data_IF_555346406057
#
_entry.id   IF_555346406057
#
_cell.length_a   1.000
_cell.length_b   1.000
_cell.length_c   1.000
_cell.angle_alpha   90.00
_cell.angle_beta   90.00
_cell.angle_gamma   90.00
#
_symmetry.space_group_name_H-M   'P 1'
#
loop_
_entity.id
_entity.type
_entity.pdbx_description
1 polymer ?
#
# COMPACT_ATOMS: atom_id res chain seq x y z
N UNK A 1 -7.54 12.63 22.91
CA UNK A 1 -8.89 12.04 23.89
C UNK A 1 -10.44 12.67 22.77
N UNK A 2 -10.14 13.64 22.17
CA UNK A 2 -10.98 13.72 20.92
C UNK A 2 -10.88 12.44 19.60
N UNK A 3 -9.74 12.75 19.55
CA UNK A 3 -9.73 11.81 18.45
C UNK A 3 -10.45 10.13 18.84
N UNK A 4 -9.69 9.58 20.21
CA UNK A 4 -10.28 8.56 20.75
C UNK A 4 -11.80 8.15 20.52
N UNK A 5 -12.85 9.58 20.82
CA UNK A 5 -14.08 9.76 20.48
C UNK A 5 -14.67 9.84 19.87
N UNK A 6 -13.91 10.54 18.58
CA UNK A 6 -14.30 10.00 17.24
C UNK A 6 -14.11 8.93 16.35
N UNK A 7 -13.50 7.84 16.87
CA UNK A 7 -12.68 6.99 16.52
C UNK A 7 -13.87 5.53 17.22
N UNK A 8 -14.21 5.81 18.10
CA UNK A 8 -15.08 5.02 19.05
C UNK A 8 -16.37 5.25 18.16
N UNK A 9 -17.08 6.76 17.71
CA UNK A 9 -18.08 6.81 17.53
C UNK A 9 -18.11 6.37 15.84
N UNK A 10 -16.92 6.18 15.21
CA UNK A 10 -17.35 5.65 13.94
C UNK A 10 -17.28 4.13 13.75
N UNK A 11 -17.28 3.45 14.84
CA UNK A 11 -18.15 1.99 15.03
C UNK A 11 -19.11 1.72 14.87
N UNK A 12 -19.96 3.10 15.06
CA UNK A 12 -21.57 2.87 15.76
C UNK A 12 -22.14 2.27 14.61
N UNK A 13 -21.74 2.85 13.14
CA UNK A 13 -22.56 2.68 11.73
C UNK A 13 -22.45 0.86 11.36
N UNK A 14 -21.25 0.52 12.25
CA UNK A 14 -20.69 -0.89 11.88
C UNK A 14 -21.86 -1.93 12.94
N UNK A 15 -21.99 -1.35 14.05
CA UNK A 15 -23.23 -2.02 14.85
C UNK A 15 -24.37 -2.33 14.76
N UNK A 16 -24.95 -0.91 14.21
CA UNK A 16 -26.58 -1.07 13.48
C UNK A 16 -26.40 -2.12 11.67
N UNK A 17 -25.63 -1.78 11.17
CA UNK A 17 -25.30 -2.69 9.85
C UNK A 17 -25.76 -4.17 9.89
N UNK A 18 -27.30 -4.36 9.58
CA UNK A 18 -26.89 -5.98 9.40
C UNK A 18 -26.66 -6.96 8.81
N UNK A 19 -25.99 -7.75 9.38
CA UNK A 19 -25.28 -8.69 8.09
C UNK A 19 -26.62 -10.12 7.38
N UNK A 20 -26.49 -9.41 6.36
CA UNK A 20 -27.04 -9.89 5.48
C UNK A 20 -26.56 -11.47 4.65
N UNK A 21 -25.61 -11.53 5.58
CA UNK A 21 -24.30 -13.13 4.80
C UNK A 21 -24.60 -14.44 5.32
N UNK A 22 -25.37 -15.26 4.27
CA UNK A 22 -25.20 -16.49 4.58
C UNK A 22 -23.78 -16.95 4.98
N UNK A 23 -23.38 -17.98 6.04
CA UNK A 23 -22.08 -18.55 6.38
C UNK A 23 -21.79 -19.37 5.26
N UNK A 24 -20.71 -19.27 4.52
CA UNK A 24 -20.43 -20.43 3.61
C UNK A 24 -19.62 -21.26 4.04
N UNK A 25 -19.18 -22.43 3.00
CA UNK A 25 -18.14 -23.17 3.56
C UNK A 25 -17.10 -22.34 3.50
N UNK A 26 -15.93 -22.64 4.21
CA UNK A 26 -14.52 -22.03 4.37
C UNK A 26 -13.28 -23.20 4.72
N UNK A 27 -12.46 -23.09 3.83
CA UNK A 27 -10.75 -24.19 4.26
C UNK A 27 -10.11 -23.16 4.15
N UNK A 28 -9.52 -23.23 5.44
CA UNK A 28 -7.76 -22.69 5.60
C UNK A 28 -6.72 -23.50 4.72
N UNK A 29 -6.63 -24.66 4.49
CA UNK A 29 -5.84 -25.24 3.46
C UNK A 29 -6.50 -25.52 2.05
N UNK A 30 -7.95 -24.95 1.55
CA UNK A 30 -7.81 -24.18 0.20
C UNK A 30 -7.65 -23.03 -0.15
N UNK A 31 -7.56 -22.08 0.92
CA UNK A 31 -6.96 -21.00 0.43
C UNK A 31 -5.46 -20.80 0.55
N UNK A 32 -4.68 -21.69 1.33
CA UNK A 32 -3.16 -22.47 1.00
C UNK A 32 -3.09 -22.83 -0.56
N UNK A 33 -3.51 -23.45 -0.38
CA UNK A 33 -4.06 -24.33 -2.28
C UNK A 33 -3.82 -23.56 -2.99
N UNK A 34 -4.43 -22.29 -3.20
CA UNK A 34 -5.01 -21.34 -4.56
C UNK A 34 -3.28 -20.67 -4.65
N UNK A 35 -2.56 -20.24 -3.43
CA UNK A 35 -1.11 -20.04 -3.54
C UNK A 35 0.09 -20.38 -4.44
N UNK A 36 -0.58 -22.02 -4.98
CA UNK A 36 0.06 -23.00 -5.63
C UNK A 36 -0.28 -23.05 -7.07
N UNK A 37 -1.54 -22.73 -7.11
CA UNK A 37 -2.24 -22.75 -8.34
C UNK A 37 -1.75 -21.61 -9.52
N UNK A 38 -1.42 -21.98 -10.15
CA UNK A 38 -1.08 -21.18 -11.87
C UNK A 38 -2.02 -20.23 -12.32
N UNK A 39 -3.64 -20.42 -11.85
CA UNK A 39 -4.23 -19.22 -12.64
C UNK A 39 -4.05 -17.83 -11.26
N UNK A 40 -3.55 -18.12 -9.89
CA UNK A 40 -3.12 -17.07 -8.95
C UNK A 40 -2.04 -16.68 -9.21
N UNK A 41 -1.07 -17.14 -9.79
CA UNK A 41 0.29 -16.51 -10.01
C UNK A 41 0.40 -15.29 -10.11
N UNK A 42 -0.55 -14.61 -11.45
CA UNK A 42 0.04 -12.56 -11.35
C UNK A 42 -0.75 -12.58 -10.44
N UNK A 43 -1.69 -12.66 -9.57
CA UNK A 43 -2.58 -12.07 -8.62
C UNK A 43 -1.64 -12.00 -7.34
N UNK A 44 -0.58 -13.60 -7.05
CA UNK A 44 0.03 -13.99 -5.70
C UNK A 44 1.06 -12.83 -5.85
N UNK A 45 1.88 -12.41 -7.04
CA UNK A 45 2.80 -11.62 -7.67
C UNK A 45 2.40 -10.20 -7.07
N UNK A 46 1.37 -9.72 -7.66
CA UNK A 46 0.59 -8.66 -7.63
C UNK A 46 0.78 -7.92 -6.18
N UNK A 47 -0.23 -9.04 -5.20
CA UNK A 47 -0.25 -8.66 -3.59
C UNK A 47 1.36 -8.58 -2.90
N UNK A 48 2.35 -9.68 -3.27
CA UNK A 48 2.91 -9.12 -2.86
C UNK A 48 3.76 -7.78 -3.01
N UNK A 49 3.62 -7.27 -3.95
CA UNK A 49 3.27 -5.75 -4.00
C UNK A 49 3.83 -4.77 -2.65
N UNK A 50 2.55 -5.12 -1.72
CA UNK A 50 2.35 -4.75 -0.40
C UNK A 50 3.48 -4.52 0.10
N UNK A 51 4.36 -5.32 -0.14
CA UNK A 51 5.57 -5.30 1.10
C UNK A 51 6.44 -4.34 0.86
N UNK A 52 6.38 -3.02 -0.41
CA UNK A 52 6.90 -1.78 0.30
C UNK A 52 6.37 -1.01 1.19
N UNK A 53 4.65 -1.24 1.75
CA UNK A 53 4.15 -0.94 2.90
C UNK A 53 4.88 -0.43 4.11
N UNK A 54 5.82 -1.24 4.02
CA UNK A 54 6.88 -2.06 5.32
C UNK A 54 8.12 -0.40 5.37
N UNK A 55 8.57 -0.34 3.59
CA UNK A 55 9.36 1.00 3.54
C UNK A 55 8.60 2.18 4.03
N UNK A 56 7.32 2.47 3.82
CA UNK A 56 6.45 3.40 3.32
C UNK A 56 6.68 3.83 5.36
N UNK A 57 6.19 2.43 6.24
CA UNK A 57 5.61 2.93 7.29
C UNK A 57 7.02 2.96 8.51
N UNK A 58 8.06 2.58 7.84
CA UNK A 58 8.93 2.37 8.92
C UNK A 58 10.26 3.36 7.93
N UNK A 59 10.90 2.75 7.60
CA UNK A 59 12.16 3.67 6.50
C UNK A 59 12.11 4.94 5.88
N UNK A 60 10.46 5.12 5.59
CA UNK A 60 10.23 6.56 5.17
C UNK A 60 10.32 7.58 6.04
N UNK A 61 9.79 7.40 6.62
CA UNK A 61 9.64 8.43 8.40
C UNK A 61 10.80 8.78 8.94
N UNK A 62 12.03 7.74 9.15
CA UNK A 62 13.41 7.37 9.81
C UNK A 62 13.87 8.36 8.32
N UNK A 63 14.29 7.65 7.61
CA UNK A 63 14.62 8.99 6.66
C UNK A 63 14.46 10.22 6.86
N UNK A 64 12.77 11.03 6.65
CA UNK A 64 12.98 12.17 6.86
C UNK A 64 13.06 12.78 7.83
N UNK A 65 13.17 12.46 8.95
CA UNK A 65 13.70 12.57 10.74
C UNK A 65 15.07 12.83 10.46
N UNK A 66 16.58 12.22 9.61
CA UNK A 66 17.16 12.44 9.17
C UNK A 66 17.32 14.19 8.34
N UNK A 67 16.73 13.96 7.54
CA UNK A 67 16.59 15.38 6.54
C UNK A 67 15.39 16.97 7.75
N UNK A 68 14.64 16.67 8.49
CA UNK A 68 13.83 17.39 9.13
C UNK A 68 13.89 17.37 10.35
N UNK A 69 14.77 18.06 10.88
CA UNK A 69 15.01 17.99 12.43
C UNK A 69 14.28 18.33 13.38
N UNK A 70 13.31 19.62 12.74
CA UNK A 70 12.83 20.15 13.22
C UNK A 70 11.21 19.44 13.07
N UNK A 71 10.53 19.11 14.36
CA UNK A 71 9.51 18.21 14.51
C UNK A 71 7.99 19.24 14.05
N UNK A 72 8.25 20.40 14.37
CA UNK A 72 6.81 21.42 13.92
C UNK A 72 6.81 21.36 12.65
N UNK A 73 8.13 21.67 11.93
CA UNK A 73 8.25 21.82 10.39
C UNK A 73 7.62 20.15 9.43
N UNK A 74 8.06 18.95 10.15
CA UNK A 74 7.54 17.99 10.01
C UNK A 74 6.19 17.92 10.13
N UNK A 75 5.69 18.01 11.26
CA UNK A 75 3.98 18.15 11.38
C UNK A 75 3.29 19.03 10.37
N UNK A 76 3.64 20.28 9.88
CA UNK A 76 2.87 21.19 9.04
C UNK A 76 2.80 19.99 7.98
N UNK A 77 4.23 20.18 7.27
CA UNK A 77 4.43 19.42 6.47
C UNK A 77 3.86 17.95 5.79
N UNK A 78 3.79 17.41 6.86
CA UNK A 78 2.68 15.68 6.95
C UNK A 78 1.07 16.20 7.03
N UNK A 79 0.56 17.21 7.31
CA UNK A 79 -0.46 17.62 7.69
C UNK A 79 -1.40 18.24 6.44
N UNK A 80 -0.28 19.32 5.84
CA UNK A 80 -0.32 19.89 4.46
C UNK A 80 -0.43 18.27 3.71
N UNK A 81 0.47 17.38 3.27
CA UNK A 81 0.61 16.17 2.41
C UNK A 81 -1.01 15.39 2.72
N UNK A 82 -1.60 15.60 4.29
CA UNK A 82 -2.57 14.30 4.29
C UNK A 82 -3.99 14.85 3.73
N UNK A 83 -3.84 16.39 4.02
CA UNK A 83 -4.73 17.42 3.20
C UNK A 83 -5.20 17.26 1.84
N UNK A 84 -4.39 17.70 0.72
CA UNK A 84 -3.73 17.35 -0.29
C UNK A 84 -4.45 16.09 -0.63
N UNK A 85 -4.06 15.09 0.01
CA UNK A 85 -4.60 13.63 -0.44
C UNK A 85 -5.91 13.19 -0.08
N UNK A 86 -6.51 13.89 0.88
CA UNK A 86 -7.47 13.60 1.25
C UNK A 86 -9.24 14.35 0.24
N UNK A 87 -8.69 15.68 -0.18
CA UNK A 87 -9.23 15.79 -1.47
C UNK A 87 -9.21 15.44 -2.35
N UNK A 88 -7.81 14.58 -3.21
CA UNK A 88 -7.64 14.51 -4.38
C UNK A 88 -8.74 12.78 -4.02
N UNK A 89 -8.07 12.21 -3.39
CA UNK A 89 -9.00 11.03 -3.15
C UNK A 89 -10.42 11.05 -3.35
N UNK A 90 -11.17 11.96 -2.76
CA UNK A 90 -12.40 11.94 -3.72
C UNK A 90 -13.06 11.84 -5.01
N UNK A 91 -11.91 12.98 -5.79
CA UNK A 91 -11.93 12.70 -7.05
C UNK A 91 -11.38 11.51 -7.92
N UNK A 92 -10.46 10.87 -7.22
CA UNK A 92 -9.98 9.99 -7.21
C UNK A 92 -10.88 8.51 -7.87
N UNK A 93 -11.66 8.39 -6.87
CA UNK A 93 -12.71 7.60 -6.86
C UNK A 93 -13.85 7.77 -7.85
N UNK A 94 -13.83 8.73 -8.17
CA UNK A 94 -15.51 9.01 -9.65
C UNK A 94 -14.36 8.50 -10.57
N UNK A 95 -13.43 8.48 -11.23
CA UNK A 95 -11.82 8.24 -11.91
C UNK A 95 -12.04 6.58 -12.16
N UNK A 96 -11.99 6.13 -10.81
CA UNK A 96 -11.98 4.72 -11.29
C UNK A 96 -13.19 4.10 -11.41
N UNK A 97 -14.17 4.80 -11.06
CA UNK A 97 -16.19 3.98 -11.66
C UNK A 97 -15.86 4.46 -13.39
N UNK A 98 -15.39 5.31 -13.66
CA UNK A 98 -15.60 5.84 -15.06
C UNK A 98 -14.86 4.70 -16.12
N UNK A 99 -13.74 4.33 -15.59
CA UNK A 99 -12.73 3.75 -16.82
C UNK A 99 -12.51 2.67 -16.16
N UNK A 100 -11.39 1.38 -16.89
CA UNK A 100 -10.90 0.15 -16.98
C UNK A 100 -10.14 0.44 -15.27
N UNK A 101 -10.35 -0.31 -14.81
CA UNK A 101 -9.93 -0.70 -13.55
C UNK A 101 -8.00 -1.25 -13.67
N UNK A 102 -8.28 -1.57 -14.40
CA UNK A 102 -6.74 -2.35 -14.68
C UNK A 102 -5.75 -1.18 -15.49
N UNK A 103 -6.05 -0.47 -16.69
CA UNK A 103 -5.41 0.47 -16.73
C UNK A 103 -4.77 1.60 -15.69
N UNK A 104 -5.94 1.98 -15.07
CA UNK A 104 -5.65 2.94 -13.96
C UNK A 104 -5.21 2.64 -12.83
N UNK A 105 -4.59 1.06 -12.46
CA UNK A 105 -3.58 0.61 -11.50
C UNK A 105 -2.52 0.54 -12.34
N UNK A 106 -2.74 -0.06 -13.79
CA UNK A 106 -1.08 -0.06 -14.04
C UNK A 106 -0.50 1.31 -14.13
N UNK A 107 -1.21 2.65 -14.36
CA UNK A 107 -0.77 3.93 -14.62
C UNK A 107 -0.22 4.06 -13.07
N UNK A 108 -1.51 3.93 -12.05
CA UNK A 108 -0.90 3.78 -10.58
C UNK A 108 0.15 3.29 -10.19
N UNK A 109 0.50 1.85 -10.42
CA UNK A 109 1.71 1.57 -10.08
C UNK A 109 3.03 2.19 -10.39
N UNK A 110 2.87 2.67 -11.95
CA UNK A 110 4.06 2.97 -12.90
C UNK A 110 4.17 4.48 -12.07
N UNK A 111 3.64 5.48 -11.81
CA UNK A 111 3.77 6.32 -10.68
C UNK A 111 3.81 5.97 -9.58
N UNK A 112 3.71 5.51 -8.87
CA UNK A 112 4.08 4.76 -7.66
C UNK A 112 5.07 4.78 -7.13
N UNK A 113 5.68 3.99 -8.64
CA UNK A 113 7.45 3.53 -8.62
C UNK A 113 8.27 4.95 -8.98
N UNK A 114 7.90 5.12 -9.81
CA UNK A 114 8.40 6.72 -10.11
C UNK A 114 8.47 7.33 -8.97
N UNK A 115 7.42 7.71 -7.94
CA UNK A 115 7.75 8.76 -6.88
C UNK A 115 8.83 7.57 -5.88
N UNK A 116 9.03 6.28 -5.57
CA UNK A 116 10.16 5.72 -5.11
C UNK A 116 11.43 6.16 -5.33
N UNK A 117 11.36 6.06 -6.94
CA UNK A 117 12.67 6.42 -7.28
C UNK A 117 13.07 7.91 -7.68
N UNK A 118 11.82 8.59 -7.52
CA UNK A 118 12.31 10.45 -6.73
C UNK A 118 13.41 10.44 -5.50
N UNK A 119 12.25 9.68 -4.34
CA UNK A 119 13.13 9.45 -2.96
C UNK A 119 14.50 9.28 -3.34
N UNK A 120 14.85 9.04 -4.03
CA UNK A 120 16.86 9.03 -4.26
C UNK A 120 17.49 10.10 -4.27
N UNK A 121 16.69 10.88 -4.73
CA UNK A 121 16.95 12.42 -4.89
C UNK A 121 16.87 13.95 -3.81
N UNK A 122 15.99 12.87 -2.68
CA UNK A 122 15.60 14.32 -1.67
C UNK A 122 16.51 14.27 -0.97
N UNK A 123 17.06 15.69 -1.01
CA UNK A 123 18.04 15.84 0.02
C UNK A 123 17.40 17.22 0.93
N UNK A 124 16.26 17.90 0.85
CA UNK A 124 15.12 19.33 1.51
C UNK A 124 14.53 18.54 1.79
N UNK A 125 13.77 19.76 3.05
CA UNK A 125 11.95 19.59 3.14
C UNK A 125 11.20 19.95 1.42
N UNK A 126 11.10 20.51 0.93
CA UNK A 126 10.72 20.62 -0.03
C UNK A 126 10.66 19.61 -1.28
N UNK A 127 12.07 18.89 -1.41
CA UNK A 127 11.43 17.46 -2.13
C UNK A 127 10.60 16.27 -1.04
N UNK A 128 11.09 16.17 -0.09
CA UNK A 128 10.02 15.03 0.96
C UNK A 128 8.76 15.80 0.99
N UNK A 129 8.07 17.40 1.02
CA UNK A 129 6.27 17.36 0.46
C UNK A 129 6.36 16.95 -0.70
N UNK A 130 6.95 17.31 -1.62
CA UNK A 130 6.58 16.96 -2.96
C UNK A 130 6.53 15.54 -3.45
N UNK A 131 7.51 14.66 -3.21
CA UNK A 131 7.50 13.15 -3.09
C UNK A 131 6.70 12.66 -2.50
N UNK A 132 7.02 12.73 -1.06
CA UNK A 132 5.79 12.57 -0.04
C UNK A 132 4.22 12.44 -0.76
N UNK A 133 4.03 13.84 -0.68
CA UNK A 133 2.02 14.01 -1.68
C UNK A 133 2.27 13.05 -2.74
N UNK A 134 2.69 13.22 -3.67
CA UNK A 134 2.85 12.61 -4.83
C UNK A 134 2.77 10.93 -4.32
N UNK A 135 3.83 10.59 -4.01
CA UNK A 135 3.31 8.67 -3.62
C UNK A 135 2.01 8.62 -2.73
N UNK A 136 1.62 9.66 -1.76
CA UNK A 136 0.38 8.91 -1.31
C UNK A 136 -1.03 9.08 -2.30
N UNK A 137 -1.09 9.80 -3.15
CA UNK A 137 -1.46 10.34 -4.27
C UNK A 137 -1.63 9.31 -5.11
N UNK A 138 -0.29 8.36 -5.43
CA UNK A 138 -0.43 7.79 -6.40
C UNK A 138 -1.11 6.13 -5.97
N UNK A 139 -0.75 6.07 -4.59
CA UNK A 139 -1.21 4.67 -3.54
C UNK A 139 -2.53 4.72 -3.82
N UNK A 140 -3.45 5.98 -3.56
CA UNK A 140 -4.85 5.54 -3.97
C UNK A 140 -5.31 5.47 -5.29
N UNK A 141 -4.70 5.64 -6.34
CA UNK A 141 -4.80 5.68 -7.46
C UNK A 141 -4.50 4.39 -7.74
N UNK A 142 -3.78 3.18 -6.88
CA UNK A 142 -3.71 2.09 -6.80
C UNK A 142 -4.53 1.39 -5.50
N UNK A 143 -4.92 1.48 -5.08
CA UNK A 143 -5.43 1.00 -3.44
C UNK A 143 -7.18 0.55 -3.99
N UNK A 144 -7.63 1.68 -4.82
CA UNK A 144 -8.64 1.95 -5.38
C UNK A 144 -9.11 0.58 -5.90
N UNK A 145 -8.79 0.62 -7.13
CA UNK A 145 -9.24 -0.26 -8.36
C UNK A 145 -8.64 -1.58 -7.96
N UNK A 146 -7.50 -2.01 -7.23
CA UNK A 146 -7.02 -2.99 -6.63
C UNK A 146 -8.04 -4.09 -6.07
N UNK A 147 -8.37 -3.29 -4.94
CA UNK A 147 -9.26 -3.50 -3.77
C UNK A 147 -10.86 -4.10 -4.98
N UNK A 148 -10.96 -2.93 -5.69
CA UNK A 148 -12.06 -3.32 -6.38
C UNK A 148 -11.92 -4.82 -7.10
N UNK A 149 -10.98 -5.00 -8.29
CA UNK A 149 -10.36 -6.02 -8.86
C UNK A 149 -10.75 -7.20 -8.00
N UNK A 150 -10.26 -7.10 -6.50
CA UNK A 150 -9.84 -8.00 -5.89
C UNK A 150 -11.27 -8.77 -5.03
N UNK A 151 -12.08 -7.74 -4.90
CA UNK A 151 -13.45 -8.51 -3.88
C UNK A 151 -14.10 -8.65 -5.95
N UNK A 152 -14.44 -8.33 -7.12
CA UNK A 152 -14.70 -8.96 -7.99
C UNK A 152 -14.17 -10.75 -8.15
N UNK A 153 -13.05 -10.69 -8.14
CA UNK A 153 -12.41 -12.56 -7.98
C UNK A 153 -13.05 -12.66 -6.88
N UNK A 154 -13.39 -12.11 -5.64
CA UNK A 154 -13.97 -12.78 -4.58
C UNK A 154 -15.42 -13.34 -4.59
N UNK A 155 -16.16 -12.67 -5.85
CA UNK A 155 -17.90 -12.77 -6.02
C UNK A 155 -18.17 -14.17 -6.52
N UNK A 156 -17.09 -14.95 -6.70
CA UNK A 156 -17.51 -16.40 -6.95
C UNK A 156 -17.94 -17.20 -5.41
N UNK A 157 -18.33 -18.48 -5.63
CA UNK A 157 -18.67 -19.27 -4.75
C UNK A 157 -17.67 -19.05 -3.30
N UNK A 158 -16.47 -18.82 -3.46
CA UNK A 158 -15.41 -19.20 -2.29
C UNK A 158 -15.02 -17.65 -2.00
N UNK A 159 -15.33 -16.90 -1.92
CA UNK A 159 -15.04 -15.41 -1.25
C UNK A 159 -13.98 -15.29 -0.49
N UNK A 160 -14.71 -15.68 1.09
CA UNK A 160 -13.83 -16.23 1.74
C UNK A 160 -12.50 -16.51 1.76
N UNK A 161 -12.01 -17.67 1.01
CA UNK A 161 -10.91 -18.18 0.21
C UNK A 161 -10.05 -17.24 -0.77
N UNK A 162 -10.91 -16.77 -1.16
CA UNK A 162 -10.22 -15.42 -2.01
C UNK A 162 -9.57 -14.30 -1.35
N UNK A 163 -10.48 -14.20 -0.18
CA UNK A 163 -9.83 -13.22 0.60
C UNK A 163 -8.32 -13.36 1.81
N UNK A 164 -8.97 -14.41 2.19
CA UNK A 164 -7.39 -15.32 2.78
C UNK A 164 -6.31 -15.38 1.79
N UNK A 165 -6.71 -15.72 0.77
CA UNK A 165 -5.74 -16.23 -0.18
C UNK A 165 -5.01 -14.85 -0.73
N UNK A 166 -5.32 -13.68 -0.50
CA UNK A 166 -5.26 -12.33 -0.60
C UNK A 166 -4.42 -11.78 0.27
N UNK A 167 -4.87 -11.77 1.87
CA UNK A 167 -4.09 -11.79 3.49
C UNK A 167 -3.36 -12.58 3.14
N UNK A 168 -2.92 -13.70 2.94
CA UNK A 168 -1.65 -14.24 3.34
C UNK A 168 -0.98 -14.16 2.19
N UNK A 169 -1.07 -13.63 1.08
CA UNK A 169 -0.31 -13.42 -0.48
C UNK A 169 0.53 -12.08 0.26
N UNK A 170 -0.17 -11.06 1.29
CA UNK A 170 0.05 -9.44 1.10
C UNK A 170 1.02 -9.75 2.15
N UNK A 171 1.17 -10.76 3.40
CA UNK A 171 2.02 -11.05 4.48
C UNK A 171 3.21 -11.64 4.01
N UNK A 172 3.24 -12.05 3.15
CA UNK A 172 4.42 -13.30 2.56
C UNK A 172 5.23 -11.87 1.46
N UNK A 173 4.43 -11.30 0.95
CA UNK A 173 5.20 -10.34 0.33
C UNK A 173 5.94 -9.32 1.45
N UNK A 174 5.28 -8.58 2.73
CA UNK A 174 6.15 -8.08 3.43
C UNK A 174 7.18 -8.98 4.33
N UNK A 175 7.00 -10.12 4.58
CA UNK A 175 7.83 -10.83 4.78
C UNK A 175 9.36 -10.85 3.95
N UNK A 176 8.91 -11.21 3.12
CA UNK A 176 9.91 -11.01 1.72
C UNK A 176 11.00 -9.57 1.91
N UNK A 177 9.94 -8.59 2.30
CA UNK A 177 10.71 -7.17 2.02
C UNK A 177 11.68 -6.90 3.77
N UNK A 178 10.99 -7.60 4.97
CA UNK A 178 11.78 -7.05 6.13
C UNK A 178 13.30 -8.35 5.48
N UNK A 179 13.11 -9.36 5.02
CA UNK A 179 14.74 -9.89 5.01
C UNK A 179 15.55 -9.02 3.96
N UNK A 180 14.59 -8.39 3.42
CA UNK A 180 15.78 -7.90 2.06
C UNK A 180 16.18 -6.06 2.77
N UNK A 181 15.16 -5.82 3.04
CA UNK A 181 15.08 -4.56 4.18
C UNK A 181 16.37 -4.90 5.07
N UNK A 182 16.13 -5.46 6.25
CA UNK A 182 17.01 -6.35 7.40
C UNK A 182 18.51 -6.57 6.27
N UNK A 183 18.43 -7.47 5.16
CA UNK A 183 19.86 -7.36 4.98
C UNK A 183 20.35 -6.16 4.23
N UNK A 184 19.97 -5.23 3.66
CA UNK A 184 20.08 -3.73 3.12
C UNK A 184 20.77 -3.29 4.58
N UNK A 185 20.55 -3.49 6.00
CA UNK A 185 20.96 -2.42 6.65
C UNK A 185 22.11 -3.38 7.70
N UNK A 186 21.91 -4.12 7.35
CA UNK A 186 23.14 -5.20 8.07
C UNK A 186 24.59 -5.07 7.66
N UNK A 187 23.91 -5.27 6.01
CA UNK A 187 25.39 -5.58 4.52
C UNK A 187 25.79 -4.47 4.68
N UNK A 188 25.24 -2.97 4.13
CA UNK A 188 25.67 -1.77 3.99
C UNK A 188 26.10 -0.46 4.89
N UNK A 189 27.02 -0.48 5.35
CA UNK A 189 27.82 0.85 6.36
C UNK A 189 27.71 1.84 6.39
N UNK A 190 27.08 2.11 5.02
CA UNK A 190 26.29 3.53 5.05
C UNK A 190 25.02 3.77 4.90
N UNK A 191 24.78 3.98 6.00
CA UNK A 191 22.91 4.52 6.46
C UNK A 191 22.12 4.49 5.13
N UNK A 192 22.35 6.26 4.65
CA UNK A 192 21.64 6.34 3.85
C UNK A 192 21.64 5.83 2.35
N UNK A 193 22.66 5.06 1.58
CA UNK A 193 22.93 4.13 1.21
C UNK A 193 21.70 2.76 1.60
N UNK A 194 21.49 2.49 2.85
CA UNK A 194 20.98 1.55 2.77
C UNK A 194 19.47 1.96 3.28
N UNK A 195 19.15 3.13 3.25
CA UNK A 195 17.79 3.37 3.14
C UNK A 195 17.48 3.38 1.28
N UNK A 196 18.50 4.03 0.60
CA UNK A 196 18.59 4.57 -0.90
C UNK A 196 17.96 3.07 -1.28
N UNK A 197 18.70 1.79 -1.10
CA UNK A 197 18.32 0.20 -1.62
C UNK A 197 17.05 0.33 -1.22
N UNK A 198 16.21 0.64 0.13
CA UNK A 198 15.27 -0.11 0.63
C UNK A 198 14.22 0.55 -0.50
N UNK A 199 14.61 2.04 -1.07
CA UNK A 199 13.39 2.62 -1.63
C UNK A 199 13.42 1.96 -3.60
N UNK A 200 14.57 1.83 -3.78
CA UNK A 200 14.70 0.88 -5.15
C UNK A 200 13.64 -0.48 -4.85
N UNK A 201 13.87 -0.99 -3.89
CA UNK A 201 13.16 -1.97 -3.29
C UNK A 201 11.80 -2.04 -3.49
N UNK A 202 11.30 -0.88 -3.14
CA UNK A 202 9.70 -0.27 -2.64
C UNK A 202 9.19 0.48 -4.13
N UNK A 203 10.07 0.45 -5.14
CA UNK A 203 9.61 0.93 -6.03
C UNK A 203 9.71 -0.25 -7.08
N UNK A 204 10.53 -1.16 -7.10
CA UNK A 204 10.18 -2.54 -7.67
C UNK A 204 9.30 -3.20 -7.47
N UNK A 205 8.81 -3.79 -6.03
CA UNK A 205 7.58 -4.10 -5.83
C UNK A 205 6.34 -3.40 -6.13
N UNK A 206 6.49 -2.12 -5.99
CA UNK A 206 4.87 -1.35 -6.40
C UNK A 206 4.71 -2.00 -7.99
N UNK A 207 5.51 -1.79 -8.61
CA UNK A 207 5.11 -2.06 -9.98
C UNK A 207 4.67 -3.63 -10.12
N UNK A 208 4.93 -4.59 -9.33
CA UNK A 208 3.95 -5.88 -9.38
C UNK A 208 2.75 -5.42 -8.97
N UNK A 209 1.87 -4.46 -9.00
CA UNK A 209 0.79 -4.42 -9.05
C UNK A 209 0.09 -4.21 -10.32
N UNK A 210 0.80 -4.19 -11.25
CA UNK A 210 0.18 -4.20 -12.76
C UNK A 210 -0.19 -6.04 -13.17
N UNK A 211 0.53 -6.81 -12.63
CA UNK A 211 0.15 -7.76 -13.15
C UNK A 211 -1.32 -8.78 -12.36
N UNK A 212 -2.12 -7.54 -11.63
CA UNK A 212 -3.45 -8.15 -10.96
C UNK A 212 -4.34 -7.85 -12.22
#
# INVERSE_FOLDING_TARGET
FIASLIFLASNIPTLITRENFKPGSFSYWGAFKMMFDKKNRKALLAYFGFGEELVVLVIWPIFISIIITDLFNLSILVSLATLVTMLVTMYIGKLVDSKNKRSILALGSSFYSFAWFMRLFVFNQFGVFFVDTMSRLAKNVIVVPLTAITYERAKSKKIMQTIVFFEMSLVIGKLIAIIIIYAALFFVADEIIAFKLTFILAGCMSLLYMLL
#
